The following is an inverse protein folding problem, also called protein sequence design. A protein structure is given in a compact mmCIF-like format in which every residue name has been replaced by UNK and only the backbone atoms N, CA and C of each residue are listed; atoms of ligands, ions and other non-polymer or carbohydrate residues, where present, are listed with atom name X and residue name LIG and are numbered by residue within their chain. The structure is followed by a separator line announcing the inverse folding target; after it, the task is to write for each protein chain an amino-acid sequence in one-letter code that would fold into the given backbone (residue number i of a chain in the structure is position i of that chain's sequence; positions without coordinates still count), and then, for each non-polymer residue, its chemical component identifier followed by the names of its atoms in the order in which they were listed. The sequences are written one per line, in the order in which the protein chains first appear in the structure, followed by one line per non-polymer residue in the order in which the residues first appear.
data_IF_023986011658
#
_entry.id   IF_023986011658
#
_cell.length_a   1.000
_cell.length_b   1.000
_cell.length_c   1.000
_cell.angle_alpha   90.00
_cell.angle_beta   90.00
_cell.angle_gamma   90.00
#
_symmetry.space_group_name_H-M   'P 1'
#
loop_
_entity.id
_entity.type
_entity.pdbx_description
1 polymer ?
#
# COMPACT_ATOMS: atom_id res chain seq x y z
N UNK A 1 -12.41 -27.83 36.64
CA UNK A 1 -11.95 -28.19 35.29
C UNK A 1 -10.70 -27.12 34.49
N UNK A 2 -9.85 -27.35 34.10
CA UNK A 2 -9.14 -26.24 33.46
C UNK A 2 -9.56 -26.08 32.03
N UNK A 3 -9.32 -24.32 32.02
CA UNK A 3 -9.38 -24.01 30.82
C UNK A 3 -8.05 -24.23 30.50
N UNK A 4 -7.60 -24.48 29.40
CA UNK A 4 -5.94 -24.97 28.30
C UNK A 4 -5.76 -23.07 28.19
N UNK A 5 -4.73 -22.84 28.50
CA UNK A 5 -3.59 -21.13 28.72
C UNK A 5 -3.28 -22.15 27.13
N UNK A 6 -3.98 -21.66 25.93
CA UNK A 6 -3.26 -21.51 25.11
C UNK A 6 -2.27 -19.88 24.32
N UNK A 7 -1.05 -20.02 24.82
CA UNK A 7 -0.82 -18.50 24.19
C UNK A 7 -0.58 -18.67 23.15
N UNK A 8 -1.07 -17.91 22.18
CA UNK A 8 -0.93 -17.72 20.72
C UNK A 8 0.05 -16.77 20.42
N UNK A 9 0.79 -17.47 20.04
CA UNK A 9 2.63 -16.19 19.53
C UNK A 9 2.03 -15.79 18.53
N UNK A 10 2.01 -14.13 19.03
CA UNK A 10 1.60 -13.19 17.92
C UNK A 10 2.90 -13.27 16.90
N UNK A 11 3.30 -14.11 16.03
CA UNK A 11 4.06 -13.94 14.74
C UNK A 11 2.95 -14.31 13.63
N UNK A 12 1.91 -13.30 13.36
CA UNK A 12 1.40 -13.00 11.95
C UNK A 12 1.63 -11.93 11.73
N UNK A 13 2.38 -11.56 10.76
CA UNK A 13 2.65 -10.62 9.65
C UNK A 13 1.52 -10.39 8.88
N UNK A 14 0.58 -9.35 9.79
CA UNK A 14 -1.17 -9.51 8.86
C UNK A 14 -1.40 -8.95 8.11
N UNK A 15 -0.87 -9.24 6.77
CA UNK A 15 -1.45 -8.88 5.73
C UNK A 15 -2.60 -8.41 5.48
N UNK A 16 -3.53 -7.54 6.55
CA UNK A 16 -4.21 -7.19 6.55
C UNK A 16 -4.80 -6.30 5.20
N UNK A 17 -5.23 -7.23 3.98
CA UNK A 17 -5.75 -6.91 2.66
C UNK A 17 -6.53 -6.03 2.80
N UNK A 18 -6.17 -5.31 1.88
CA UNK A 18 -6.86 -4.19 1.48
C UNK A 18 -7.98 -4.20 0.95
N UNK A 19 -9.41 -3.83 1.70
CA UNK A 19 -10.69 -4.51 1.34
C UNK A 19 -11.17 -3.04 0.10
N UNK A 20 -11.04 -3.87 -1.14
CA UNK A 20 -11.10 -2.86 -2.62
C UNK A 20 -12.87 -3.10 -2.48
N UNK A 21 -13.26 -1.98 -2.80
CA UNK A 21 -14.31 -1.95 -3.66
C UNK A 21 -14.96 -2.39 -4.88
N UNK A 22 -15.91 -3.24 -4.56
CA UNK A 22 -16.58 -3.92 -5.35
C UNK A 22 -17.45 -3.53 -6.13
N UNK A 23 -18.02 -3.27 -7.58
CA UNK A 23 -19.03 -2.85 -8.10
C UNK A 23 -19.81 -3.88 -9.24
N UNK A 24 -20.98 -3.98 -9.51
CA UNK A 24 -22.18 -4.64 -9.73
C UNK A 24 -22.01 -4.69 -11.48
N UNK A 25 -21.81 -6.00 -12.02
CA UNK A 25 -20.92 -5.83 -13.17
C UNK A 25 -22.53 -5.55 -14.28
N UNK A 26 -23.94 -5.48 -13.54
CA UNK A 26 -24.84 -5.03 -14.80
C UNK A 26 -24.85 -3.51 -14.70
N UNK A 27 -25.10 -2.98 -13.39
CA UNK A 27 -25.10 -1.50 -13.59
C UNK A 27 -24.03 -0.24 -13.24
N UNK A 28 -23.00 -0.83 -12.58
CA UNK A 28 -21.17 -0.09 -12.27
C UNK A 28 -22.02 0.29 -11.08
N UNK A 29 -22.46 0.03 -10.37
CA UNK A 29 -22.91 1.21 -8.95
C UNK A 29 -22.27 -0.11 -7.99
N UNK A 30 -21.56 0.93 -6.80
CA UNK A 30 -21.02 0.10 -5.45
C UNK A 30 -21.92 -0.85 -4.80
N UNK A 31 -21.51 -2.32 -4.83
CA UNK A 31 -21.88 -3.03 -4.04
C UNK A 31 -21.83 -2.62 -2.53
N UNK A 32 -22.98 -3.27 -1.56
CA UNK A 32 -22.88 -3.10 -0.14
C UNK A 32 -23.05 -4.49 0.24
N UNK A 33 -22.05 -4.81 1.45
CA UNK A 33 -22.30 -6.22 2.34
C UNK A 33 -23.20 -6.21 3.10
N UNK A 34 -24.27 -7.46 2.68
CA UNK A 34 -25.47 -7.80 3.19
C UNK A 34 -24.98 -9.32 3.68
N UNK A 35 -25.92 -9.49 5.22
CA UNK A 35 -25.72 -11.05 5.34
C UNK A 35 -27.15 -11.72 5.09
N UNK A 36 -26.68 -12.86 4.54
CA UNK A 36 -27.53 -13.92 4.50
C UNK A 36 -27.81 -15.05 5.70
N UNK A 37 -28.58 -14.96 6.53
CA UNK A 37 -28.95 -15.54 7.94
C UNK A 37 -29.27 -16.86 7.40
N UNK A 38 -29.45 -17.58 6.44
CA UNK A 38 -29.66 -19.06 6.40
C UNK A 38 -28.77 -19.68 5.86
N UNK A 39 -27.57 -19.28 5.39
CA UNK A 39 -26.43 -20.06 5.01
C UNK A 39 -25.01 -19.03 5.97
N UNK A 40 -25.66 -17.90 6.34
CA UNK A 40 -24.43 -17.46 7.25
C UNK A 40 -23.43 -17.34 6.53
N UNK A 41 -23.85 -16.33 5.43
CA UNK A 41 -23.07 -16.13 4.49
C UNK A 41 -22.70 -14.58 4.33
N UNK A 42 -22.19 -13.99 3.63
CA UNK A 42 -21.86 -12.53 3.44
C UNK A 42 -21.84 -12.55 1.97
N UNK A 43 -23.04 -12.01 1.63
CA UNK A 43 -23.05 -11.32 0.39
C UNK A 43 -22.72 -10.02 -0.16
N UNK A 44 -22.62 -9.73 -1.24
CA UNK A 44 -22.28 -8.45 -1.12
C UNK A 44 -23.79 -8.15 -2.65
N UNK A 45 -24.73 -7.12 -2.17
CA UNK A 45 -25.83 -6.92 -3.03
C UNK A 45 -25.77 -5.71 -3.57
N UNK A 46 -26.12 -5.15 -4.77
CA UNK A 46 -26.66 -3.68 -5.37
C UNK A 46 -27.88 -3.46 -4.73
N UNK A 47 -27.90 -1.64 -4.85
CA UNK A 47 -29.49 -1.04 -3.96
C UNK A 47 -30.29 -0.61 -4.99
N UNK A 48 -29.57 -1.11 -6.93
CA UNK A 48 -30.08 -0.57 -7.81
C UNK A 48 -31.07 -1.35 -8.89
N UNK A 49 -30.61 -2.74 -8.40
CA UNK A 49 -30.62 -4.37 -9.42
C UNK A 49 -30.84 -5.45 -8.26
N UNK A 50 -30.86 -6.21 -8.65
CA UNK A 50 -31.66 -7.75 -7.98
C UNK A 50 -29.83 -8.74 -7.81
N UNK A 51 -28.77 -7.65 -8.82
CA UNK A 51 -27.51 -8.03 -8.71
C UNK A 51 -27.45 -9.01 -7.19
N UNK A 52 -26.47 -9.85 -6.66
CA UNK A 52 -25.99 -10.47 -5.41
C UNK A 52 -24.93 -10.91 -5.94
N UNK A 53 -24.13 -11.22 -4.68
CA UNK A 53 -22.64 -12.01 -5.27
C UNK A 53 -22.07 -12.58 -3.83
N UNK A 54 -21.28 -13.63 -3.66
CA UNK A 54 -20.79 -13.86 -2.30
C UNK A 54 -19.95 -13.74 -2.22
N UNK A 55 -19.44 -13.16 -1.04
CA UNK A 55 -18.13 -12.46 -0.50
C UNK A 55 -16.87 -13.62 -0.20
N UNK A 56 -15.43 -13.64 -0.65
CA UNK A 56 -14.77 -14.38 -1.19
C UNK A 56 -13.90 -14.00 0.59
N UNK A 57 -13.98 -12.88 1.54
CA UNK A 57 -13.72 -12.46 1.75
C UNK A 57 -14.78 -11.87 3.31
N UNK A 58 -14.38 -12.59 4.38
CA UNK A 58 -15.71 -11.87 5.83
C UNK A 58 -15.22 -10.36 5.99
N UNK A 59 -13.90 -9.84 5.78
CA UNK A 59 -13.27 -8.18 6.23
C UNK A 59 -14.25 -6.87 5.58
N UNK A 60 -15.26 -6.56 5.65
CA UNK A 60 -15.52 -5.76 5.63
C UNK A 60 -15.57 -4.03 5.54
N UNK A 61 -14.44 -4.04 6.81
CA UNK A 61 -13.90 -2.55 6.71
C UNK A 61 -12.62 -3.25 7.63
N UNK A 62 -11.32 -2.44 7.43
CA UNK A 62 -10.18 -2.29 8.16
C UNK A 62 -9.82 -0.70 8.21
N UNK A 63 -9.54 -0.49 9.27
CA UNK A 63 -9.06 0.53 9.39
C UNK A 63 -7.58 0.48 10.31
N UNK A 64 -6.65 1.20 8.89
CA UNK A 64 -5.17 1.62 9.46
C UNK A 64 -4.89 2.55 10.24
N UNK A 65 -4.94 2.63 11.49
CA UNK A 65 -4.52 4.02 12.45
C UNK A 65 -2.99 4.53 12.30
N UNK A 66 -1.82 3.48 11.99
CA UNK A 66 -1.04 3.41 11.64
C UNK A 66 -0.31 3.14 9.74
N UNK A 67 -0.58 4.45 9.37
CA UNK A 67 -0.82 4.19 8.21
C UNK A 67 0.63 4.48 7.98
N UNK A 68 1.51 3.44 7.79
CA UNK A 68 2.78 3.00 7.45
C UNK A 68 1.98 2.96 5.52
N UNK A 69 1.83 3.89 5.20
CA UNK A 69 1.92 4.07 3.49
C UNK A 69 3.15 4.20 3.38
N UNK A 70 3.66 2.99 2.35
CA UNK A 70 4.96 2.86 1.86
C UNK A 70 5.02 4.49 1.17
N UNK A 71 5.42 5.41 1.30
CA UNK A 71 5.80 6.36 0.90
C UNK A 71 6.74 6.53 -0.33
N UNK A 72 6.97 5.30 -0.56
CA UNK A 72 7.37 5.04 -2.17
C UNK A 72 6.49 4.99 -3.11
N UNK A 73 5.30 4.13 -2.92
CA UNK A 73 4.25 4.14 -3.69
C UNK A 73 3.49 5.44 -4.44
N UNK A 74 3.61 6.44 -3.87
CA UNK A 74 3.05 7.94 -3.90
C UNK A 74 4.05 8.81 -4.69
N UNK A 75 5.70 8.28 -4.77
CA UNK A 75 6.37 8.92 -5.62
C UNK A 75 6.39 8.77 -7.25
N UNK A 76 6.36 9.83 -7.81
CA UNK A 76 6.06 9.55 -9.13
C UNK A 76 7.71 9.21 -9.93
N UNK A 77 7.48 8.31 -11.01
CA UNK A 77 8.92 7.90 -11.47
C UNK A 77 9.67 9.87 -12.45
N UNK A 78 9.03 10.64 -12.21
CA UNK A 78 9.13 11.52 -13.32
C UNK A 78 10.26 12.55 -12.69
N UNK A 79 10.08 12.69 -10.98
CA UNK A 79 10.69 13.41 -10.26
C UNK A 79 11.86 13.17 -10.88
N UNK A 80 12.63 12.28 -11.59
CA UNK A 80 14.54 12.01 -11.82
C UNK A 80 14.51 12.83 -12.76
N UNK A 81 13.78 13.41 -13.59
CA UNK A 81 13.63 14.30 -14.75
C UNK A 81 13.87 16.07 -14.14
N UNK A 82 13.35 16.50 -12.95
CA UNK A 82 13.41 17.56 -12.37
C UNK A 82 14.80 18.34 -12.15
N UNK A 83 15.17 19.31 -12.73
CA UNK A 83 16.53 19.83 -12.83
C UNK A 83 16.58 20.54 -11.84
N UNK A 84 15.28 20.76 -10.88
CA UNK A 84 15.48 21.90 -9.79
C UNK A 84 15.65 20.99 -8.54
N UNK A 85 15.73 19.48 -8.93
CA UNK A 85 15.97 18.56 -7.91
C UNK A 85 17.86 18.55 -7.35
N UNK A 86 18.43 18.22 -6.47
CA UNK A 86 19.13 17.98 -6.32
C UNK A 86 20.40 16.38 -6.53
N UNK A 87 21.40 16.23 -6.81
CA UNK A 87 21.86 15.14 -7.62
C UNK A 87 23.14 14.19 -6.76
N UNK A 88 23.18 13.40 -6.25
CA UNK A 88 24.03 12.66 -5.49
C UNK A 88 24.78 11.76 -6.40
N UNK A 89 26.27 11.18 -6.47
CA UNK A 89 27.07 10.20 -7.11
C UNK A 89 27.28 9.02 -6.24
N UNK A 90 27.20 9.72 -4.69
CA UNK A 90 27.95 8.90 -3.11
C UNK A 90 27.03 7.81 -3.11
N UNK A 91 25.85 7.53 -3.62
CA UNK A 91 25.31 6.47 -3.31
C UNK A 91 24.63 5.51 -4.65
N UNK A 92 25.53 4.76 -4.95
CA UNK A 92 24.88 3.51 -6.12
C UNK A 92 23.91 2.65 -6.09
N UNK A 93 22.98 2.31 -7.15
CA UNK A 93 22.03 1.62 -6.85
C UNK A 93 22.33 0.44 -6.95
N UNK A 94 21.52 -0.50 -5.91
CA UNK A 94 21.97 -1.29 -6.06
C UNK A 94 21.21 -2.46 -6.69
N UNK A 95 20.29 -2.16 -7.62
CA UNK A 95 19.89 -3.26 -8.61
C UNK A 95 20.24 -2.86 -10.10
N UNK A 96 20.67 -1.47 -9.93
CA UNK A 96 21.27 -1.26 -11.54
C UNK A 96 23.24 -0.56 -11.70
N UNK A 97 23.28 -0.41 -10.57
CA UNK A 97 24.81 0.10 -10.25
C UNK A 97 25.23 1.52 -10.93
N UNK A 98 23.83 2.45 -11.09
CA UNK A 98 24.13 4.26 -11.54
C UNK A 98 24.50 4.44 -10.71
N UNK A 99 25.27 5.55 -10.60
CA UNK A 99 25.88 5.96 -9.72
C UNK A 99 24.85 7.90 -9.55
N UNK A 100 24.40 8.21 -10.35
CA UNK A 100 23.22 9.12 -10.14
C UNK A 100 21.85 8.79 -9.62
N UNK A 101 21.96 9.48 -8.79
CA UNK A 101 20.69 9.59 -8.12
C UNK A 101 20.01 11.06 -7.83
N UNK A 102 18.87 11.16 -8.12
CA UNK A 102 17.99 12.39 -7.14
C UNK A 102 17.63 12.00 -5.93
N UNK A 103 17.57 12.82 -5.15
CA UNK A 103 17.03 12.96 -3.99
C UNK A 103 16.12 13.80 -3.46
N UNK A 104 15.47 13.46 -2.48
CA UNK A 104 14.55 14.51 -2.43
C UNK A 104 13.67 13.93 -0.75
N UNK A 105 12.60 14.91 0.15
CA UNK A 105 12.34 14.34 1.14
C UNK A 105 10.53 14.58 1.11
N UNK A 106 10.18 13.49 1.10
CA UNK A 106 8.80 13.43 1.33
C UNK A 106 7.46 14.89 1.84
N UNK A 107 7.22 15.33 1.23
CA UNK A 107 6.43 15.95 1.84
C UNK A 107 4.87 15.97 2.70
N UNK A 108 5.00 14.68 3.20
CA UNK A 108 3.63 14.37 3.97
C UNK A 108 3.51 15.31 5.19
N UNK A 109 2.61 15.82 5.24
CA UNK A 109 1.83 16.78 6.02
C UNK A 109 1.80 15.92 7.44
N UNK A 110 1.64 14.41 7.41
CA UNK A 110 1.71 13.38 9.02
C UNK A 110 2.65 12.48 8.85
N UNK A 111 4.24 13.52 8.67
CA UNK A 111 5.65 12.90 8.80
C UNK A 111 5.92 13.88 10.15
N UNK A 112 5.13 13.14 11.24
CA UNK A 112 5.45 14.03 12.34
C UNK A 112 6.75 13.48 12.93
N UNK A 113 7.81 12.47 12.33
CA UNK A 113 8.60 12.18 13.52
C UNK A 113 10.21 11.91 12.83
N UNK A 114 10.13 11.30 11.54
CA UNK A 114 11.55 11.20 10.75
C UNK A 114 11.65 12.20 9.45
N UNK A 115 13.16 13.30 9.20
CA UNK A 115 13.34 13.25 8.24
C UNK A 115 13.94 11.85 6.92
N UNK A 116 13.34 11.57 6.54
CA UNK A 116 13.37 10.36 5.47
C UNK A 116 13.60 10.83 3.84
N UNK A 117 15.06 10.65 3.33
CA UNK A 117 15.14 10.85 2.23
C UNK A 117 15.17 10.02 1.18
N UNK A 118 14.62 10.15 0.12
CA UNK A 118 14.12 9.14 -0.64
C UNK A 118 15.14 9.38 -2.21
N UNK A 119 15.69 8.35 -2.36
CA UNK A 119 16.29 7.99 -3.88
C UNK A 119 15.90 7.73 -5.18
N UNK A 120 15.82 8.70 -5.97
CA UNK A 120 15.55 7.85 -7.02
C UNK A 120 16.53 8.00 -8.33
N UNK A 121 16.92 6.83 -9.58
CA UNK A 121 17.32 6.41 -10.15
C UNK A 121 17.17 6.49 -11.58
N UNK A 122 17.62 7.21 -12.39
CA UNK A 122 16.98 7.09 -14.03
C UNK A 122 18.69 6.13 -14.32
N UNK A 123 17.41 4.79 -15.08
CA UNK A 123 18.40 3.42 -16.14
C UNK A 123 18.15 4.39 -17.35
N UNK A 124 19.37 4.44 -18.24
CA UNK A 124 19.91 4.99 -18.99
C UNK A 124 19.04 4.44 -20.44
N UNK A 125 17.76 3.29 -19.76
CA UNK A 125 16.52 3.34 -20.82
C UNK A 125 15.04 3.96 -20.92
N UNK A 126 15.04 4.60 -19.80
CA UNK A 126 13.61 5.71 -19.66
C UNK A 126 12.88 4.56 -18.90
N UNK A 127 13.15 3.61 -18.37
CA UNK A 127 12.27 2.61 -17.53
C UNK A 127 13.24 2.16 -15.65
N UNK A 128 12.28 3.26 -14.72
CA UNK A 128 12.56 3.30 -13.48
C UNK A 128 12.20 2.28 -12.99
N UNK A 129 13.00 1.06 -12.56
CA UNK A 129 12.78 -0.17 -12.02
C UNK A 129 13.31 -0.18 -10.28
N UNK A 130 13.89 0.78 -10.17
CA UNK A 130 14.57 0.77 -9.04
C UNK A 130 14.30 1.84 -7.71
N UNK A 131 13.81 2.01 -7.00
CA UNK A 131 13.83 3.01 -5.67
C UNK A 131 14.79 2.08 -4.48
N UNK A 132 15.47 3.15 -4.08
CA UNK A 132 16.02 2.33 -2.85
C UNK A 132 15.79 3.54 -1.48
N UNK A 133 15.18 2.95 -0.68
CA UNK A 133 14.90 4.13 0.82
C UNK A 133 16.27 3.95 1.39
N UNK A 134 16.99 5.09 1.25
CA UNK A 134 17.50 5.09 2.39
C UNK A 134 17.44 5.60 3.72
N UNK A 135 17.43 4.45 4.66
CA UNK A 135 16.83 5.20 5.97
C UNK A 135 17.68 6.00 6.03
N UNK A 136 17.70 7.42 6.49
CA UNK A 136 18.66 8.54 7.10
C UNK A 136 19.13 7.97 8.34
N UNK A 137 20.27 7.57 8.45
CA UNK A 137 20.91 7.22 9.67
C UNK A 137 20.61 8.58 10.99
N UNK A 138 20.38 8.12 12.31
CA UNK A 138 20.16 8.66 12.92
C UNK A 138 21.07 9.94 13.70
#
# INVERSE_FOLDING_TARGET
MLFPEQGMEADGTYEQGFVGIRFCQECNNMLYPKEDKENRILLYACRNCDYQQEADNSCIYVNKITHEVDELTQIIADVSQDPTLPRTEDHPCAKCGHKEAVFFQSHSARAEVHIKLHFSFTTLLGFILCWVTAHVYR
#
